data_IF_484444619709
#
_entry.id   IF_484444619709
#
_cell.length_a   1.000
_cell.length_b   1.000
_cell.length_c   1.000
_cell.angle_alpha   90.00
_cell.angle_beta   90.00
_cell.angle_gamma   90.00
#
_symmetry.space_group_name_H-M   'P 1'
#
loop_
_entity.id
_entity.type
_entity.pdbx_description
1 polymer ?
#
# COMPACT_ATOMS: atom_id res chain seq x y z
N UNK A 1 29.26 -1.60 22.64
CA UNK A 1 30.54 -1.03 23.17
C UNK A 1 30.56 -1.84 24.59
N UNK A 2 31.35 -2.07 24.78
CA UNK A 2 32.01 -2.37 26.16
C UNK A 2 32.88 -2.11 26.79
N UNK A 3 33.04 -1.15 27.63
CA UNK A 3 34.43 -0.07 27.65
C UNK A 3 33.92 0.22 29.05
N UNK A 4 34.97 0.55 29.75
CA UNK A 4 34.90 1.43 30.79
C UNK A 4 35.66 2.64 30.98
N UNK A 5 36.30 3.49 29.82
CA UNK A 5 36.29 4.75 29.51
C UNK A 5 35.68 5.56 28.46
N UNK A 6 36.14 6.97 27.94
CA UNK A 6 35.37 7.32 27.04
C UNK A 6 35.94 6.88 25.77
N UNK A 7 34.79 6.54 24.84
CA UNK A 7 35.27 6.58 23.33
C UNK A 7 34.89 7.17 21.92
N UNK A 8 35.33 7.43 20.98
CA UNK A 8 34.90 8.24 19.50
C UNK A 8 34.80 7.14 18.41
N UNK A 9 33.80 7.61 18.05
CA UNK A 9 33.09 6.44 16.91
C UNK A 9 33.27 7.75 15.28
N UNK A 10 33.72 7.04 14.43
CA UNK A 10 33.93 7.36 13.21
C UNK A 10 33.12 6.74 11.86
N UNK A 11 32.89 6.93 11.16
CA UNK A 11 32.21 5.86 9.58
C UNK A 11 33.33 6.47 8.52
N UNK A 12 33.53 5.69 7.68
CA UNK A 12 34.57 6.78 6.56
C UNK A 12 33.62 6.76 5.59
N UNK A 13 32.01 6.60 5.15
CA UNK A 13 31.46 6.42 4.20
C UNK A 13 30.11 7.60 4.91
N UNK A 14 29.63 8.34 4.20
CA UNK A 14 28.60 9.04 3.87
C UNK A 14 27.17 8.46 4.65
N UNK A 15 27.16 7.49 3.71
CA UNK A 15 25.78 6.26 3.79
C UNK A 15 25.58 5.65 5.02
N UNK A 16 26.80 5.59 5.69
CA UNK A 16 26.98 4.74 7.00
C UNK A 16 27.08 5.76 8.13
N UNK A 17 26.25 6.42 9.00
CA UNK A 17 25.90 7.38 9.97
C UNK A 17 25.38 6.98 11.52
N UNK A 18 26.76 6.70 12.41
CA UNK A 18 26.50 6.46 13.82
C UNK A 18 25.82 7.86 14.19
N UNK A 19 24.73 7.07 15.26
CA UNK A 19 23.56 7.75 15.86
C UNK A 19 24.30 8.76 16.90
N UNK A 20 25.73 8.72 17.28
CA UNK A 20 26.47 9.40 18.28
C UNK A 20 28.03 9.42 17.77
N UNK A 21 28.75 10.22 17.67
CA UNK A 21 30.29 10.45 17.79
C UNK A 21 31.21 10.11 18.63
N UNK A 22 30.42 9.92 20.32
CA UNK A 22 31.61 9.68 20.82
C UNK A 22 30.38 9.23 22.38
N UNK A 23 31.04 8.75 23.77
CA UNK A 23 30.50 8.11 24.48
C UNK A 23 31.27 8.01 25.65
N UNK A 24 30.70 6.93 26.56
CA UNK A 24 31.50 6.87 27.88
C UNK A 24 30.71 5.45 28.20
N UNK A 25 32.20 4.89 28.97
CA UNK A 25 31.48 3.55 29.41
C UNK A 25 30.84 2.59 28.62
N UNK A 26 30.18 1.52 28.97
CA UNK A 26 29.18 0.74 28.22
C UNK A 26 27.95 1.48 27.27
N UNK A 27 27.64 1.37 26.11
CA UNK A 27 26.95 2.00 25.31
C UNK A 27 26.64 1.52 23.99
N UNK A 28 25.47 1.90 23.32
CA UNK A 28 25.18 1.04 22.09
C UNK A 28 25.11 2.03 21.03
N UNK A 29 25.68 1.50 20.09
CA UNK A 29 25.61 2.43 18.95
C UNK A 29 24.83 1.63 17.69
N UNK A 30 24.26 3.04 17.26
CA UNK A 30 23.16 2.54 16.31
C UNK A 30 23.86 2.85 14.82
N UNK A 31 23.35 2.27 13.94
CA UNK A 31 24.00 3.23 12.58
C UNK A 31 22.92 2.88 11.84
N UNK A 32 22.62 4.46 11.05
CA UNK A 32 21.80 4.59 9.85
C UNK A 32 22.24 4.34 8.82
N UNK A 33 21.89 3.70 7.64
CA UNK A 33 21.97 2.59 6.96
C UNK A 33 21.63 3.67 5.67
N UNK A 34 21.57 4.44 4.57
CA UNK A 34 21.11 4.88 4.00
C UNK A 34 20.97 3.97 2.50
N UNK A 35 19.96 3.80 2.00
CA UNK A 35 19.57 2.79 0.67
C UNK A 35 21.07 2.59 -0.27
N UNK A 36 21.58 1.55 -0.87
CA UNK A 36 21.99 1.62 -1.54
C UNK A 36 21.34 1.43 -3.18
N UNK A 37 21.42 2.27 -3.87
CA UNK A 37 20.62 2.24 -5.57
C UNK A 37 21.55 2.17 -6.68
N UNK A 38 23.05 1.39 -6.09
CA UNK A 38 24.06 1.44 -7.25
C UNK A 38 23.81 -0.38 -7.23
N UNK A 39 23.78 -0.81 -8.49
CA UNK A 39 24.09 -2.51 -8.86
C UNK A 39 25.04 -3.18 -7.69
N UNK A 40 26.04 -2.73 -7.61
CA UNK A 40 27.29 -3.18 -6.75
C UNK A 40 27.05 -2.88 -5.16
N UNK A 41 27.48 -3.94 -4.66
CA UNK A 41 27.71 -4.43 -3.27
C UNK A 41 28.77 -2.79 -2.70
N UNK A 42 28.57 -1.95 -1.50
CA UNK A 42 29.66 -1.07 -0.74
C UNK A 42 29.75 -1.39 0.38
N UNK A 43 31.14 -1.07 0.86
CA UNK A 43 31.32 -1.35 2.25
C UNK A 43 31.77 0.13 3.11
N UNK A 44 31.21 -0.22 4.11
CA UNK A 44 31.97 1.26 5.17
C UNK A 44 32.43 0.90 5.84
N UNK A 45 33.27 1.28 6.65
CA UNK A 45 34.05 0.81 7.82
C UNK A 45 33.98 1.97 8.96
N UNK A 46 33.42 1.47 10.18
CA UNK A 46 33.17 2.23 11.30
C UNK A 46 34.46 2.11 12.24
N UNK A 47 35.32 2.70 12.75
CA UNK A 47 35.86 3.03 13.88
C UNK A 47 35.38 3.09 15.07
N UNK A 48 35.92 2.62 16.16
CA UNK A 48 35.78 2.96 17.58
C UNK A 48 37.19 2.85 18.15
N UNK A 49 37.49 3.78 18.67
CA UNK A 49 38.84 4.26 19.70
C UNK A 49 38.28 4.31 20.93
N UNK A 50 38.94 4.05 22.17
CA UNK A 50 38.94 4.21 22.85
C UNK A 50 40.67 4.05 23.98
N UNK A 51 40.86 5.04 24.07
CA UNK A 51 42.27 4.85 24.76
C UNK A 51 43.40 4.66 23.11
N UNK A 52 44.05 3.56 23.97
CA UNK A 52 45.06 3.28 22.78
C UNK A 52 44.38 2.04 21.95
N UNK A 53 43.14 1.86 22.21
CA UNK A 53 42.68 0.47 21.43
C UNK A 53 41.29 0.85 20.33
N UNK A 54 42.03 0.48 19.13
CA UNK A 54 41.35 1.14 17.95
C UNK A 54 40.62 -0.81 17.59
N UNK A 55 39.30 -0.39 17.52
CA UNK A 55 38.51 -1.46 16.50
C UNK A 55 37.48 -0.84 15.26
N UNK A 56 37.68 -2.10 14.83
CA UNK A 56 36.92 -1.74 13.15
C UNK A 56 35.72 -2.62 13.10
N UNK A 57 34.69 -2.04 13.29
CA UNK A 57 33.58 -2.81 12.44
C UNK A 57 33.17 -2.53 10.54
N UNK A 58 33.42 -3.73 9.72
CA UNK A 58 32.87 -3.43 8.38
C UNK A 58 31.50 -3.61 7.80
N UNK A 59 30.55 -3.17 7.32
CA UNK A 59 29.94 -2.63 6.76
C UNK A 59 29.64 -3.15 5.50
N UNK A 60 28.72 -4.47 4.92
CA UNK A 60 29.12 -4.55 3.58
C UNK A 60 27.25 -4.40 3.57
N UNK A 61 26.72 -3.66 2.62
CA UNK A 61 25.59 -3.13 2.56
C UNK A 61 25.34 -3.56 0.80
N UNK A 62 24.87 -4.57 0.03
CA UNK A 62 24.37 -5.49 -1.37
C UNK A 62 23.94 -4.36 -1.57
N UNK A 63 24.02 -4.39 -2.81
CA UNK A 63 23.65 -3.43 -4.35
C UNK A 63 21.84 -3.65 -4.26
N UNK A 64 21.53 -2.75 -4.57
CA UNK A 64 20.25 -2.73 -5.11
C UNK A 64 20.47 -3.25 -6.20
N UNK A 65 20.38 -4.64 -6.21
CA UNK A 65 19.71 -5.23 -7.59
C UNK A 65 18.61 -4.26 -8.14
N UNK A 66 18.38 -3.42 -9.33
CA UNK A 66 17.59 -2.71 -9.78
C UNK A 66 16.96 -3.93 -11.09
N UNK A 67 16.39 -4.74 -10.18
CA UNK A 67 14.69 -5.36 -10.36
C UNK A 67 13.86 -4.67 -10.53
N UNK A 68 13.73 -3.15 -10.71
CA UNK A 68 12.79 -2.66 -11.45
C UNK A 68 12.29 -3.19 -12.60
N UNK A 69 12.96 -4.25 -13.61
CA UNK A 69 12.76 -4.40 -14.75
C UNK A 69 12.12 -6.53 -14.55
N UNK A 70 12.74 -7.07 -13.22
CA UNK A 70 12.95 -8.26 -12.54
C UNK A 70 11.05 -8.39 -10.99
N UNK A 71 11.52 -7.33 -10.62
CA UNK A 71 10.34 -7.67 -9.54
C UNK A 71 8.89 -7.18 -10.21
N UNK A 72 8.31 -8.03 -9.77
CA UNK A 72 6.60 -8.24 -10.50
C UNK A 72 5.86 -8.10 -9.41
N UNK A 73 4.94 -6.67 -8.61
CA UNK A 73 3.93 -6.56 -7.95
C UNK A 73 3.00 -7.49 -8.40
N UNK A 74 2.14 -7.83 -6.97
CA UNK A 74 1.01 -8.83 -6.97
C UNK A 74 0.17 -7.63 -6.77
N UNK A 75 -0.83 -7.19 -6.84
CA UNK A 75 -1.81 -6.31 -6.23
C UNK A 75 -3.29 -7.11 -5.54
N UNK A 76 -3.60 -7.34 -4.32
CA UNK A 76 -4.54 -8.77 -4.16
C UNK A 76 -5.40 -6.83 -4.52
N UNK A 77 -6.73 -8.07 -5.56
CA UNK A 77 -8.12 -7.40 -5.37
C UNK A 77 -9.39 -7.88 -4.48
N UNK A 78 -10.16 -6.99 -4.02
CA UNK A 78 -11.64 -7.54 -3.71
C UNK A 78 -12.61 -6.12 -4.26
N UNK A 79 -13.46 -7.22 -4.70
CA UNK A 79 -15.03 -7.01 -5.25
C UNK A 79 -16.09 -7.02 -4.16
N UNK A 80 -16.30 -5.81 -4.02
CA UNK A 80 -17.61 -5.84 -2.83
C UNK A 80 -19.15 -5.37 -3.50
N UNK A 81 -19.45 -6.57 -3.46
CA UNK A 81 -20.82 -6.17 -4.48
C UNK A 81 -22.00 -6.33 -3.41
N UNK A 82 -22.54 -4.71 -3.82
CA UNK A 82 -23.18 -4.52 -2.71
C UNK A 82 -24.96 -4.09 -3.76
N UNK A 83 -25.39 -5.75 -3.18
CA UNK A 83 -27.13 -5.86 -4.22
C UNK A 83 -28.02 -5.49 -2.86
N UNK A 84 -29.47 -5.08 -3.36
CA UNK A 84 -30.77 -5.08 -2.77
C UNK A 84 -31.85 -6.54 -3.22
N UNK A 85 -31.67 -6.71 -4.36
CA UNK A 85 -32.22 -7.64 -4.90
C UNK A 85 -31.44 -8.89 -5.16
N UNK A 86 -31.31 -10.34 -4.26
CA UNK A 86 -30.64 -11.64 -4.70
C UNK A 86 -30.84 -11.80 -5.74
N UNK A 87 -32.01 -11.53 -6.71
CA UNK A 87 -31.66 -12.73 -7.85
C UNK A 87 -32.00 -11.79 -9.37
N UNK A 88 -31.68 -10.42 -8.72
CA UNK A 88 -31.26 -9.22 -9.75
C UNK A 88 -29.86 -9.53 -10.04
N UNK A 89 -29.69 -9.99 -11.65
CA UNK A 89 -28.40 -10.13 -12.48
C UNK A 89 -27.54 -8.93 -12.18
N UNK A 90 -28.08 -7.96 -12.49
CA UNK A 90 -28.12 -6.46 -12.35
C UNK A 90 -27.18 -5.84 -11.62
N UNK A 91 -27.83 -6.10 -10.27
CA UNK A 91 -27.42 -5.16 -9.00
C UNK A 91 -26.02 -6.83 -8.17
N UNK A 92 -26.68 -8.13 -8.57
CA UNK A 92 -25.80 -9.28 -7.87
C UNK A 92 -24.74 -9.72 -9.22
N UNK A 93 -23.90 -8.61 -9.51
CA UNK A 93 -22.63 -9.16 -10.74
C UNK A 93 -22.28 -10.41 -10.06
N UNK A 94 -21.88 -11.07 -11.66
CA UNK A 94 -21.45 -12.20 -11.61
C UNK A 94 -19.76 -12.09 -11.08
N UNK A 95 -19.04 -13.60 -10.37
CA UNK A 95 -17.64 -13.12 -10.25
C UNK A 95 -17.25 -13.63 -11.03
N UNK A 96 -17.46 -14.25 -12.17
CA UNK A 96 -16.85 -14.65 -13.74
C UNK A 96 -16.47 -12.81 -14.50
N UNK A 97 -17.72 -12.38 -14.27
CA UNK A 97 -17.97 -11.02 -14.82
C UNK A 97 -16.70 -10.37 -14.65
N UNK A 98 -16.34 -9.93 -13.05
CA UNK A 98 -15.66 -9.53 -12.45
C UNK A 98 -13.74 -9.64 -12.39
N UNK A 99 -13.94 -11.33 -12.55
CA UNK A 99 -12.63 -11.48 -13.07
C UNK A 99 -12.41 -11.32 -14.30
N UNK A 100 -13.16 -11.49 -15.55
CA UNK A 100 -12.28 -11.23 -16.63
C UNK A 100 -12.72 -9.29 -17.04
N UNK A 101 -12.99 -9.03 -16.20
CA UNK A 101 -12.87 -7.32 -15.87
C UNK A 101 -11.56 -7.08 -15.82
N UNK A 102 -10.96 -7.53 -14.25
CA UNK A 102 -9.47 -7.52 -13.99
C UNK A 102 -8.20 -8.10 -14.79
N UNK A 103 -8.45 -8.89 -15.53
CA UNK A 103 -8.23 -9.96 -16.83
C UNK A 103 -7.61 -8.39 -18.19
N UNK A 104 -8.79 -7.75 -18.03
CA UNK A 104 -9.16 -6.62 -18.94
C UNK A 104 -8.06 -5.40 -18.79
N UNK A 105 -8.29 -5.34 -17.33
CA UNK A 105 -7.54 -3.99 -16.82
C UNK A 105 -5.56 -4.53 -17.04
N UNK A 106 -5.64 -6.03 -16.38
CA UNK A 106 -4.17 -6.62 -16.35
C UNK A 106 -3.49 -6.27 -17.58
N UNK A 107 -3.88 -6.59 -18.60
CA UNK A 107 -3.55 -6.10 -20.15
C UNK A 107 -3.59 -5.08 -20.33
N UNK A 108 -3.94 -3.71 -19.37
CA UNK A 108 -3.82 -2.24 -20.17
C UNK A 108 -2.41 -1.58 -19.64
N UNK A 109 -2.17 -2.66 -18.36
CA UNK A 109 -1.05 -2.47 -17.33
C UNK A 109 0.52 -3.30 -18.02
N UNK A 110 0.37 -4.03 -19.55
CA UNK A 110 1.33 -4.57 -19.79
C UNK A 110 1.61 -4.11 -21.20
N UNK A 111 2.69 -4.38 -21.89
CA UNK A 111 3.13 -2.79 -22.89
C UNK A 111 2.22 -3.64 -24.29
N UNK A 112 0.95 -4.34 -24.13
CA UNK A 112 0.66 -3.86 -25.07
C UNK A 112 -0.07 -2.98 -25.87
N UNK A 113 -0.48 -2.32 -27.09
CA UNK A 113 -1.32 -1.57 -27.54
C UNK A 113 -0.67 0.07 -27.30
N UNK A 114 0.46 0.49 -27.21
CA UNK A 114 1.34 1.49 -26.62
C UNK A 114 1.00 2.16 -24.84
N UNK A 115 1.03 0.80 -24.65
CA UNK A 115 0.82 1.27 -22.93
C UNK A 115 2.65 0.61 -22.28
N UNK A 116 2.52 1.33 -21.51
CA UNK A 116 4.42 0.77 -20.62
C UNK A 116 3.96 -0.16 -19.89
N UNK A 117 4.74 -1.18 -19.82
CA UNK A 117 4.52 -2.38 -18.33
C UNK A 117 4.91 -2.21 -17.47
N UNK A 118 4.23 -1.85 -16.58
CA UNK A 118 4.61 -1.46 -15.12
C UNK A 118 5.06 -2.73 -14.13
N UNK A 119 5.44 -3.49 -14.44
CA UNK A 119 5.74 -4.96 -14.01
C UNK A 119 4.69 -5.04 -12.66
N UNK A 120 3.47 -5.03 -12.90
CA UNK A 120 2.40 -5.22 -12.22
C UNK A 120 1.44 -6.26 -12.34
N UNK A 121 0.71 -6.62 -11.58
CA UNK A 121 -0.51 -7.54 -12.02
C UNK A 121 -1.43 -7.73 -11.01
N UNK A 122 -2.73 -7.13 -11.08
CA UNK A 122 -4.11 -7.34 -10.51
C UNK A 122 -4.12 -8.13 -10.47
N UNK A 123 -4.36 -9.11 -8.72
CA UNK A 123 -4.65 -10.36 -8.64
C UNK A 123 -6.15 -10.74 -7.33
N UNK A 124 -6.99 -11.59 -7.64
CA UNK A 124 -7.88 -11.60 -6.98
C UNK A 124 -7.77 -12.49 -5.91
N UNK A 125 -8.42 -11.37 -4.54
CA UNK A 125 -8.21 -12.48 -3.15
C UNK A 125 -8.89 -13.60 -3.46
N UNK A 126 -7.67 -14.99 -2.63
CA UNK A 126 -8.04 -16.12 -2.83
C UNK A 126 -8.70 -16.32 -1.30
N UNK A 127 -8.04 -15.87 0.16
CA UNK A 127 -9.02 -15.70 1.46
C UNK A 127 -9.36 -14.45 1.82
N UNK A 128 -10.16 -14.68 2.49
CA UNK A 128 -11.18 -13.84 3.60
C UNK A 128 -9.92 -13.04 4.77
N UNK A 129 -10.31 -12.02 5.02
CA UNK A 129 -9.51 -11.86 6.36
C UNK A 129 -8.81 -11.99 7.42
N UNK A 130 -10.41 -13.32 7.50
CA UNK A 130 -9.88 -14.29 8.65
C UNK A 130 -8.96 -15.31 8.06
N UNK A 131 -8.65 -15.74 7.09
CA UNK A 131 -7.87 -16.61 6.24
C UNK A 131 -8.81 -17.75 5.64
N UNK A 132 -10.05 -17.50 5.43
CA UNK A 132 -10.71 -18.77 5.23
C UNK A 132 -11.16 -18.48 3.50
N UNK A 133 -10.98 -19.44 3.02
CA UNK A 133 -11.28 -19.33 0.91
C UNK A 133 -12.29 -18.83 0.79
N UNK A 134 -12.29 -18.04 0.20
CA UNK A 134 -13.29 -17.30 -0.43
C UNK A 134 -14.02 -18.49 -1.49
N UNK A 135 -15.59 -18.54 -1.48
CA UNK A 135 -15.95 -19.18 -2.57
C UNK A 135 -16.03 -18.56 -3.85
N UNK A 136 -16.02 -17.51 -3.97
CA UNK A 136 -16.06 -16.79 -4.90
C UNK A 136 -14.69 -15.92 -4.89
N UNK A 137 -13.45 -16.31 -5.36
CA UNK A 137 -12.10 -15.83 -5.41
C UNK A 137 -12.35 -14.44 -6.03
N UNK A 138 -12.01 -13.19 -5.05
CA UNK A 138 -12.01 -11.99 -5.12
C UNK A 138 -13.34 -11.58 -5.35
N UNK A 139 -14.03 -12.29 -4.73
CA UNK A 139 -15.55 -11.33 -4.56
C UNK A 139 -16.46 -11.39 -3.42
N UNK A 140 -17.05 -10.89 -2.78
CA UNK A 140 -17.75 -10.61 -1.32
C UNK A 140 -19.04 -10.05 -1.76
N UNK A 141 -20.06 -10.91 -1.87
CA UNK A 141 -21.55 -10.32 -1.75
C UNK A 141 -22.29 -10.46 -0.47
N UNK A 142 -22.28 -8.59 -0.34
CA UNK A 142 -23.41 -7.80 0.40
C UNK A 142 -24.49 -7.31 0.15
N UNK A 143 -25.44 -7.75 0.98
CA UNK A 143 -27.10 -7.49 0.65
C UNK A 143 -27.10 -6.07 1.58
N UNK A 144 -27.17 -5.01 0.97
CA UNK A 144 -27.16 -3.59 1.03
C UNK A 144 -28.82 -3.42 2.17
N UNK A 145 -27.99 -3.02 2.82
CA UNK A 145 -29.55 -2.81 4.07
C UNK A 145 -30.37 -1.64 3.59
N UNK A 146 -30.04 -0.23 3.46
CA UNK A 146 -30.42 0.67 3.01
C UNK A 146 -31.65 1.20 1.28
N UNK A 147 -31.47 2.36 1.30
CA UNK A 147 -31.82 2.45 -0.06
C UNK A 147 -31.54 2.15 -1.46
N UNK A 148 -31.72 1.77 -2.30
CA UNK A 148 -30.99 0.86 -3.75
C UNK A 148 -31.94 1.68 -4.68
N UNK A 149 -31.18 1.81 -5.68
CA UNK A 149 -29.53 2.34 -6.23
C UNK A 149 -29.01 3.53 -5.13
N UNK A 150 -27.52 3.67 -5.12
CA UNK A 150 -26.97 4.12 -4.16
C UNK A 150 -26.51 5.24 -4.95
N UNK A 151 -26.52 6.32 -3.98
CA UNK A 151 -25.94 7.64 -4.25
C UNK A 151 -24.36 7.65 -4.06
N UNK A 152 -23.64 7.55 -5.56
CA UNK A 152 -22.36 7.27 -4.94
C UNK A 152 -21.54 8.62 -4.53
N UNK A 153 -21.73 9.48 -4.75
CA UNK A 153 -21.08 10.65 -4.34
C UNK A 153 -21.14 10.72 -2.38
N UNK A 154 -22.71 10.56 -1.82
CA UNK A 154 -23.05 10.28 -0.88
C UNK A 154 -21.95 9.32 0.35
N UNK A 155 -22.37 8.34 -0.28
CA UNK A 155 -21.16 6.85 -0.20
C UNK A 155 -19.99 7.26 -0.11
N UNK A 156 -19.37 7.65 -1.02
CA UNK A 156 -17.88 8.28 -0.68
C UNK A 156 -17.45 8.75 0.16
N UNK A 157 -18.24 10.20 -0.18
CA UNK A 157 -18.30 11.58 1.27
C UNK A 157 -18.84 10.99 2.69
N UNK A 158 -19.17 10.13 2.60
CA UNK A 158 -19.55 9.33 4.31
C UNK A 158 -18.39 9.55 4.88
N UNK A 159 -18.21 10.29 6.01
CA UNK A 159 -17.03 10.54 7.31
C UNK A 159 -17.77 9.78 8.91
N UNK A 160 -18.46 9.47 8.83
CA UNK A 160 -19.23 8.38 10.29
C UNK A 160 -18.49 7.61 10.17
N UNK A 161 -17.81 6.90 9.56
CA UNK A 161 -16.64 5.51 9.78
C UNK A 161 -17.79 4.45 9.17
N UNK A 162 -19.10 4.63 8.80
CA UNK A 162 -19.96 3.62 9.07
C UNK A 162 -19.62 2.40 7.96
N UNK A 163 -19.19 3.21 6.67
CA UNK A 163 -18.99 2.13 5.85
C UNK A 163 -17.62 1.88 5.63
N UNK A 164 -16.48 2.08 6.30
CA UNK A 164 -15.57 1.73 6.66
C UNK A 164 -15.14 -0.11 6.90
N UNK A 165 -16.42 -0.60 7.97
CA UNK A 165 -17.38 -2.02 8.23
C UNK A 165 -16.83 -2.48 6.75
N UNK A 166 -17.51 -2.23 5.46
CA UNK A 166 -17.35 -3.36 4.65
C UNK A 166 -15.90 -3.52 4.30
N UNK A 167 -15.37 -2.74 4.51
CA UNK A 167 -13.76 -2.60 3.64
C UNK A 167 -12.69 -3.44 4.55
N UNK A 168 -11.87 -4.17 3.48
CA UNK A 168 -11.01 -5.17 3.75
C UNK A 168 -9.74 -4.08 4.09
N UNK A 169 -8.65 -4.92 4.56
CA UNK A 169 -7.62 -3.90 4.65
C UNK A 169 -6.69 -3.22 3.64
N UNK A 170 -6.64 -1.66 3.83
CA UNK A 170 -6.28 -1.06 2.59
C UNK A 170 -5.11 -1.40 2.18
N UNK A 171 -4.42 -1.64 3.32
CA UNK A 171 -2.62 -2.07 3.29
C UNK A 171 -2.49 -3.13 2.40
N UNK A 172 -3.28 -3.78 2.06
CA UNK A 172 -3.59 -5.63 1.78
C UNK A 172 -3.99 -5.92 0.77
N UNK A 173 -5.03 -4.99 0.53
CA UNK A 173 -5.89 -5.10 -0.50
C UNK A 173 -6.55 -4.02 -1.48
N UNK A 174 -6.55 -3.47 -2.73
CA UNK A 174 -7.41 -2.62 -3.48
C UNK A 174 -8.92 -2.80 -3.32
N UNK A 175 -9.51 -2.04 -2.49
CA UNK A 175 -11.50 -2.41 -2.32
C UNK A 175 -12.32 -1.66 -3.45
N UNK A 176 -12.51 -2.65 -4.30
CA UNK A 176 -13.95 -1.86 -5.00
C UNK A 176 -15.14 -2.25 -4.91
N UNK A 177 -16.00 -1.54 -4.64
CA UNK A 177 -17.26 -1.63 -4.30
C UNK A 177 -18.49 -1.56 -5.73
N UNK A 178 -19.07 -2.74 -5.52
CA UNK A 178 -19.66 -2.87 -7.10
C UNK A 178 -21.40 -2.26 -6.80
N UNK A 179 -22.06 -1.54 -7.37
CA UNK A 179 -23.01 -1.91 -7.35
C UNK A 179 -23.80 -0.13 -8.44
N UNK A 180 -25.20 -0.54 -8.01
CA UNK A 180 -25.98 0.10 -9.54
C UNK A 180 -25.93 2.03 -8.64
N UNK A 181 -25.65 2.53 -9.42
CA UNK A 181 -25.43 4.02 -9.12
C UNK A 181 -26.58 5.09 -8.92
N UNK A 182 -26.85 6.32 -7.98
CA UNK A 182 -28.45 6.69 -8.36
C UNK A 182 -28.29 7.66 -9.23
N UNK A 183 -29.21 8.13 -10.05
CA UNK A 183 -29.03 8.93 -11.16
C UNK A 183 -30.15 10.02 -10.98
N UNK A 184 -29.06 11.54 -10.69
CA UNK A 184 -30.26 12.69 -10.91
C UNK A 184 -31.06 12.54 -11.86
N UNK A 185 -32.38 12.97 -11.55
CA UNK A 185 -33.36 13.14 -12.49
C UNK A 185 -32.95 14.54 -13.22
N UNK A 186 -32.98 14.12 -14.73
CA UNK A 186 -32.83 15.01 -15.85
C UNK A 186 -31.38 15.35 -15.98
N UNK A 187 -30.42 14.71 -15.32
CA UNK A 187 -29.17 14.53 -16.04
C UNK A 187 -28.81 14.23 -17.21
N UNK A 188 -28.37 14.32 -17.74
CA UNK A 188 -27.26 14.29 -19.09
C UNK A 188 -26.26 13.37 -19.01
N UNK A 189 -25.61 13.26 -18.03
CA UNK A 189 -24.13 12.79 -17.73
C UNK A 189 -24.76 11.43 -16.80
N UNK A 190 -23.82 10.73 -16.94
CA UNK A 190 -23.60 9.38 -16.31
C UNK A 190 -22.34 9.01 -15.60
N UNK A 191 -22.17 8.83 -14.24
CA UNK A 191 -21.18 8.49 -13.59
C UNK A 191 -20.56 7.07 -13.90
N UNK A 192 -20.01 6.65 -14.30
CA UNK A 192 -19.20 5.07 -14.01
C UNK A 192 -18.26 4.78 -13.21
N UNK A 193 -17.58 5.53 -12.29
CA UNK A 193 -17.25 5.45 -11.46
C UNK A 193 -16.28 6.46 -10.89
N UNK A 194 -15.62 6.44 -9.19
CA UNK A 194 -15.62 7.55 -8.47
C UNK A 194 -14.50 7.06 -7.82
N UNK A 195 -13.38 7.54 -7.06
CA UNK A 195 -12.48 7.03 -6.23
C UNK A 195 -11.83 7.80 -5.68
N UNK A 196 -11.40 7.45 -4.23
CA UNK A 196 -10.38 8.57 -3.07
C UNK A 196 -9.08 8.34 -4.02
N UNK A 197 -8.49 9.73 -3.98
CA UNK A 197 -7.43 9.92 -3.94
C UNK A 197 -6.60 9.07 -3.13
N UNK A 198 -5.07 8.42 -3.33
CA UNK A 198 -4.68 7.66 -2.36
C UNK A 198 -4.07 8.45 -1.25
N UNK A 199 -3.48 8.07 -0.17
CA UNK A 199 -2.92 9.06 0.50
C UNK A 199 -1.56 8.76 1.01
N UNK A 200 -0.67 9.80 1.29
CA UNK A 200 0.95 9.68 0.89
C UNK A 200 1.00 10.33 2.57
N UNK A 201 2.15 9.56 3.63
CA UNK A 201 2.51 9.87 4.50
C UNK A 201 3.34 11.05 4.39
N UNK A 202 3.28 11.68 5.62
CA UNK A 202 4.31 12.95 5.71
C UNK A 202 5.70 12.35 5.65
N UNK A 203 6.78 13.48 4.86
CA UNK A 203 7.94 12.89 5.37
C UNK A 203 8.55 13.22 4.00
N UNK A 204 9.72 11.58 3.87
CA UNK A 204 10.42 11.42 2.79
C UNK A 204 9.42 10.85 1.90
N UNK A 205 8.97 10.22 2.07
CA UNK A 205 7.60 9.39 1.00
C UNK A 205 6.44 9.96 0.24
N UNK A 206 6.33 11.68 0.96
CA UNK A 206 5.12 12.19 0.38
C UNK A 206 5.21 12.38 -1.45
N UNK A 207 4.66 12.31 -1.63
CA UNK A 207 4.25 12.53 -3.17
C UNK A 207 3.41 13.58 -3.14
N UNK A 208 3.68 14.65 -4.13
CA UNK A 208 2.85 15.97 -4.33
C UNK A 208 1.57 15.57 -5.02
N UNK A 209 0.28 16.49 -4.27
CA UNK A 209 -1.04 15.73 -5.13
C UNK A 209 -1.74 14.78 -4.48
N UNK A 210 -1.37 14.11 -4.21
CA UNK A 210 -2.17 12.87 -2.92
C UNK A 210 -2.87 13.58 -1.31
N UNK A 211 -3.07 13.35 -0.53
CA UNK A 211 -3.97 13.41 0.48
C UNK A 211 -2.87 13.06 1.67
N UNK A 212 -2.80 13.95 2.55
CA UNK A 212 -1.66 13.81 3.59
C UNK A 212 -2.32 13.18 4.75
N UNK A 213 -1.63 12.54 5.30
CA UNK A 213 -2.46 11.75 7.01
C UNK A 213 -1.06 11.89 7.36
N UNK A 214 -0.90 11.88 8.81
CA UNK A 214 -0.33 12.04 9.81
C UNK A 214 0.40 10.75 10.66
N UNK A 215 -0.66 9.55 9.91
CA UNK A 215 -0.61 8.31 10.17
C UNK A 215 0.65 7.89 9.26
N UNK A 216 1.40 6.71 9.88
CA UNK A 216 2.24 5.95 9.40
C UNK A 216 1.86 5.69 8.51
N UNK A 217 0.63 4.79 8.33
CA UNK A 217 0.16 3.65 8.04
C UNK A 217 -1.50 3.68 7.95
N UNK A 218 -2.50 3.61 6.70
CA UNK A 218 -4.00 3.59 7.11
C UNK A 218 -3.98 2.45 7.78
N UNK A 219 -4.94 2.02 9.03
CA UNK A 219 -5.89 1.10 9.05
C UNK A 219 -7.35 1.27 9.45
N UNK A 220 -7.84 0.15 9.29
CA UNK A 220 -9.82 0.50 9.58
C UNK A 220 -10.21 0.89 10.74
N UNK A 221 -9.45 1.14 11.64
CA UNK A 221 -9.70 1.90 12.79
C UNK A 221 -9.17 3.30 12.55
N UNK A 222 -8.43 3.95 11.83
CA UNK A 222 -7.97 5.35 12.01
C UNK A 222 -8.88 5.57 10.63
N UNK A 223 -9.50 5.03 9.77
CA UNK A 223 -10.19 5.63 8.47
C UNK A 223 -11.81 6.01 9.41
N UNK A 224 -12.26 7.16 8.46
CA UNK A 224 -13.34 7.76 8.52
C UNK A 224 -14.36 7.66 7.59
N UNK A 225 -14.14 7.47 6.47
CA UNK A 225 -14.74 6.96 4.91
C UNK A 225 -14.16 6.08 4.08
N UNK A 226 -15.28 5.28 3.67
CA UNK A 226 -14.78 4.17 2.76
C UNK A 226 -13.53 4.18 0.92
N UNK A 227 -12.35 4.33 2.05
CA UNK A 227 -11.44 4.28 1.12
C UNK A 227 -11.12 3.44 -0.36
N UNK A 228 -11.89 3.65 -0.99
CA UNK A 228 -11.89 2.53 -1.97
C UNK A 228 -12.64 3.37 -3.69
N UNK A 229 -12.72 2.35 -4.78
CA UNK A 229 -13.17 2.63 -6.26
C UNK A 229 -14.39 2.37 -6.39
N UNK A 230 -15.35 2.78 -6.20
CA UNK A 230 -17.15 2.56 -6.52
C UNK A 230 -17.42 2.46 -8.00
N UNK A 231 -17.77 1.75 -8.67
CA UNK A 231 -17.90 1.44 -10.09
C UNK A 231 -19.60 0.46 -10.14
#
# INVERSE_FOLDING_TARGET
ITCSSSWTVTSNKQWCIPNTQKGENDGKLILSINANLESNSRTATVTIISHKVNKTVQIIQNGSINTAEEYHYKIPVIFHVLYKEDRNSLQKVNSSRLSHILDKVNSLYKSKNNSVDMNLTFTLATTDKNGETLPNPGVEYIQWPESYPIDCEAFMEDNSGEYVKYLWDPNSYINIMVYNFATEPNSNSVTLGISHIPFSTKGKHYLEGLGETDYSHLTLANLQFPLCVSI
#
